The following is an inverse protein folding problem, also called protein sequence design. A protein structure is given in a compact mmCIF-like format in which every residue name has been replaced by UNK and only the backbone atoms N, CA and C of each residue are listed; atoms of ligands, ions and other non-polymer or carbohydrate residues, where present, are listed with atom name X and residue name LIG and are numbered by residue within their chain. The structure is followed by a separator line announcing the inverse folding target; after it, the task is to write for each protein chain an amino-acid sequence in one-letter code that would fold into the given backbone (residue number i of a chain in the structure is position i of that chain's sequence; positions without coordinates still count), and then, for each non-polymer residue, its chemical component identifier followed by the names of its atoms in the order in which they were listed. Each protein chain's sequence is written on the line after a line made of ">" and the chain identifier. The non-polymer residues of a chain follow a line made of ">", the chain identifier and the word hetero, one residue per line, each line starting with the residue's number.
data_IF_956714360226
#
_entry.id   IF_956714360226
#
_cell.length_a   1.000
_cell.length_b   1.000
_cell.length_c   1.000
_cell.angle_alpha   90.00
_cell.angle_beta   90.00
_cell.angle_gamma   90.00
#
_symmetry.space_group_name_H-M   'P 1'
#
loop_
_entity.id
_entity.type
_entity.pdbx_description
1 polymer ?
#
# COMPACT_ATOMS: atom_id res chain seq x y z
N UNK A 1 16.58 -11.42 -1.03
CA UNK A 1 17.70 -11.81 0.47
C UNK A 1 17.90 -13.05 0.82
N UNK A 2 18.88 -13.41 1.24
CA UNK A 2 19.62 -14.96 1.43
C UNK A 2 18.25 -15.19 2.74
N UNK A 3 18.37 -16.54 2.44
CA UNK A 3 17.51 -17.45 4.01
C UNK A 3 17.54 -16.69 5.64
N UNK A 4 18.91 -15.69 5.51
CA UNK A 4 19.33 -15.74 6.78
C UNK A 4 18.84 -13.84 6.75
N UNK A 5 18.00 -13.14 5.80
CA UNK A 5 17.48 -12.24 5.63
C UNK A 5 18.82 -10.98 5.40
N UNK A 6 19.77 -11.37 4.96
CA UNK A 6 20.72 -10.63 4.36
C UNK A 6 20.82 -10.06 2.72
N UNK A 7 20.56 -8.77 2.64
CA UNK A 7 20.24 -8.35 1.02
C UNK A 7 21.69 -9.04 0.23
N UNK A 8 21.45 -9.85 -0.71
CA UNK A 8 22.77 -10.33 -1.68
C UNK A 8 23.02 -9.52 -2.82
N UNK A 9 21.66 -9.05 -3.82
CA UNK A 9 21.70 -8.13 -4.57
C UNK A 9 20.38 -6.79 -4.77
N UNK A 10 20.73 -5.80 -5.50
CA UNK A 10 19.40 -5.32 -5.55
C UNK A 10 19.24 -4.57 -7.41
N UNK A 11 18.08 -4.45 -7.62
CA UNK A 11 17.78 -4.50 -9.36
C UNK A 11 18.29 -2.80 -9.93
N UNK A 12 18.76 -2.05 -8.91
CA UNK A 12 19.32 -0.46 -8.96
C UNK A 12 20.52 -0.46 -8.13
N UNK A 13 21.93 -0.95 -8.24
CA UNK A 13 22.88 -0.90 -6.70
C UNK A 13 23.42 0.69 -6.88
N UNK A 14 23.41 1.45 -7.88
CA UNK A 14 23.83 2.58 -8.26
C UNK A 14 22.72 3.81 -7.73
N UNK A 15 21.51 3.32 -7.60
CA UNK A 15 20.35 4.20 -6.76
C UNK A 15 20.37 3.86 -5.97
N UNK A 16 20.61 2.45 -4.96
CA UNK A 16 20.22 1.63 -3.65
C UNK A 16 21.34 0.65 -3.37
N UNK A 17 21.78 1.73 -2.40
CA UNK A 17 22.68 0.52 -1.14
C UNK A 17 22.43 -0.54 -0.29
N UNK A 18 21.59 -1.16 -1.13
CA UNK A 18 20.76 -2.40 -0.54
C UNK A 18 21.91 -3.67 -0.26
N UNK A 19 22.60 -3.79 -0.75
CA UNK A 19 23.31 -5.08 -0.76
C UNK A 19 24.14 -5.12 0.93
N UNK A 20 23.82 -6.55 1.30
CA UNK A 20 24.66 -6.75 3.23
C UNK A 20 23.57 -5.76 4.20
N UNK A 21 22.99 -5.10 3.77
CA UNK A 21 22.30 -5.03 4.85
C UNK A 21 20.99 -6.29 4.96
N UNK A 22 20.57 -6.28 6.84
CA UNK A 22 19.37 -6.79 6.81
C UNK A 22 18.10 -6.62 6.95
N UNK A 23 17.47 -7.77 6.16
CA UNK A 23 16.22 -7.30 6.55
C UNK A 23 15.49 -8.78 7.01
N UNK A 24 15.83 -9.41 8.01
CA UNK A 24 15.37 -10.92 8.75
C UNK A 24 13.85 -10.11 9.39
N UNK A 25 14.38 -8.97 10.00
CA UNK A 25 12.76 -8.24 10.82
C UNK A 25 11.49 -7.48 10.22
N UNK A 26 12.04 -7.57 8.98
CA UNK A 26 11.01 -6.76 7.95
C UNK A 26 9.75 -7.73 7.70
N UNK A 27 8.53 -6.99 7.90
CA UNK A 27 7.07 -7.90 7.62
C UNK A 27 7.34 -8.56 6.23
N UNK A 28 7.57 -7.58 5.25
CA UNK A 28 7.40 -8.72 4.08
C UNK A 28 8.34 -9.57 4.13
N UNK A 29 9.56 -9.67 4.34
CA UNK A 29 10.97 -10.87 4.30
C UNK A 29 10.16 -11.70 5.37
N UNK A 30 9.45 -11.65 6.34
CA UNK A 30 9.23 -12.55 7.40
C UNK A 30 7.84 -13.48 6.81
N UNK A 31 6.92 -12.45 6.20
CA UNK A 31 5.50 -13.05 5.42
C UNK A 31 5.93 -13.95 4.53
N UNK A 32 7.03 -13.82 3.57
CA UNK A 32 7.82 -14.90 2.17
C UNK A 32 8.00 -15.54 3.05
N UNK A 33 8.71 -15.55 4.37
CA UNK A 33 9.54 -16.52 4.84
C UNK A 33 8.38 -17.77 5.41
N UNK A 34 7.00 -17.46 5.59
CA UNK A 34 6.29 -17.83 6.74
C UNK A 34 5.34 -18.54 4.98
N UNK A 35 5.98 -18.38 4.13
CA UNK A 35 5.15 -19.57 3.23
C UNK A 35 4.96 -20.76 2.96
N UNK A 36 3.51 -21.27 2.66
CA UNK A 36 3.93 -23.08 2.23
C UNK A 36 3.79 -23.09 1.16
N UNK A 37 3.78 -22.56 0.43
CA UNK A 37 3.88 -22.92 -1.56
C UNK A 37 4.75 -21.41 -2.08
N UNK A 38 5.04 -22.27 -3.06
CA UNK A 38 5.60 -21.36 -4.27
C UNK A 38 5.14 -20.12 -5.19
N UNK A 39 3.60 -20.50 -5.00
CA UNK A 39 2.34 -19.87 -5.23
C UNK A 39 2.06 -18.60 -3.98
N UNK A 40 2.74 -18.94 -2.97
CA UNK A 40 1.98 -17.68 -1.90
C UNK A 40 3.05 -16.84 -2.00
N UNK A 41 2.71 -15.29 -1.65
CA UNK A 41 3.50 -14.11 -1.23
C UNK A 41 3.45 -13.84 0.06
N UNK A 42 4.39 -13.18 0.10
CA UNK A 42 4.54 -11.89 1.17
C UNK A 42 4.22 -10.80 0.67
N UNK A 43 3.76 -9.76 1.96
CA UNK A 43 3.59 -8.81 1.84
C UNK A 43 3.58 -7.48 2.97
N UNK A 44 3.82 -6.34 2.92
CA UNK A 44 3.95 -5.33 3.63
C UNK A 44 3.45 -3.85 3.17
N UNK A 45 2.70 -3.53 3.76
CA UNK A 45 1.71 -2.21 3.53
C UNK A 45 2.18 -1.06 3.42
N UNK A 46 1.75 -0.30 3.36
CA UNK A 46 2.84 1.62 2.82
C UNK A 46 3.63 1.99 4.38
N UNK A 47 4.58 1.83 4.22
CA UNK A 47 5.61 2.32 5.09
C UNK A 47 6.73 2.89 4.88
N UNK A 48 7.70 3.92 5.48
CA UNK A 48 8.70 4.37 5.19
C UNK A 48 10.00 2.93 4.85
N UNK A 49 10.93 3.27 4.09
CA UNK A 49 12.06 2.00 3.95
C UNK A 49 13.21 3.04 3.98
N UNK A 50 14.09 2.61 4.69
CA UNK A 50 15.39 2.80 4.21
C UNK A 50 16.41 2.23 3.25
N UNK A 51 15.48 1.22 2.68
CA UNK A 51 16.05 0.78 1.35
C UNK A 51 15.99 1.24 -0.14
N UNK A 52 14.51 2.72 0.43
CA UNK A 52 14.50 3.73 -0.54
C UNK A 52 14.73 5.21 -0.19
N UNK A 53 15.94 5.19 0.95
CA UNK A 53 16.46 6.47 1.00
C UNK A 53 14.83 7.04 2.00
N UNK A 54 14.46 5.97 2.30
CA UNK A 54 13.29 7.26 3.79
C UNK A 54 12.04 7.22 3.08
N UNK A 55 11.93 6.58 1.70
CA UNK A 55 10.59 6.98 0.93
C UNK A 55 9.86 6.37 1.50
N UNK A 56 8.39 6.41 1.21
CA UNK A 56 7.47 5.66 1.41
C UNK A 56 7.69 4.09 0.10
N UNK A 57 7.50 3.31 0.69
CA UNK A 57 7.00 2.09 -0.53
C UNK A 57 6.11 1.39 0.31
N UNK A 58 5.47 0.41 -0.64
CA UNK A 58 4.80 -0.72 -0.72
C UNK A 58 5.70 -2.30 -1.35
N UNK A 59 5.93 -2.84 -0.56
CA UNK A 59 6.41 -4.32 -0.37
C UNK A 59 5.79 -5.79 -1.12
N UNK A 60 5.77 -6.48 -2.18
CA UNK A 60 5.67 -7.60 -2.35
C UNK A 60 6.67 -8.77 -2.46
N UNK A 61 6.80 -9.52 -2.22
CA UNK A 61 7.82 -10.57 -2.01
C UNK A 61 7.28 -12.18 -2.06
N UNK A 62 7.95 -12.83 -2.67
CA UNK A 62 8.03 -14.25 -2.61
C UNK A 62 9.08 -15.13 -1.87
N UNK A 63 8.78 -16.40 -1.91
CA UNK A 63 10.37 -17.52 -1.28
C UNK A 63 10.67 -17.61 -2.73
N UNK A 64 12.06 -17.67 -2.92
CA UNK A 64 12.77 -18.55 -4.01
C UNK A 64 13.01 -19.91 -3.41
N UNK A 65 12.51 -21.09 -3.81
CA UNK A 65 12.60 -22.25 -3.68
C UNK A 65 13.53 -22.91 -4.42
N UNK A 66 14.43 -23.92 -3.76
CA UNK A 66 15.06 -25.25 -4.79
C UNK A 66 14.76 -25.57 -6.10
N UNK A 67 15.45 -25.33 -6.72
CA UNK A 67 15.08 -25.97 -7.72
C UNK A 67 14.08 -25.41 -8.84
N UNK A 68 13.12 -23.91 -8.35
CA UNK A 68 12.18 -23.35 -8.87
C UNK A 68 10.55 -24.39 -8.24
N UNK A 69 10.99 -25.34 -7.79
CA UNK A 69 9.70 -25.82 -7.09
C UNK A 69 8.40 -25.19 -6.51
N UNK A 70 7.47 -25.50 -6.45
CA UNK A 70 6.53 -24.95 -5.89
C UNK A 70 6.54 -25.36 -4.03
N UNK A 71 7.09 -27.03 -4.15
CA UNK A 71 6.83 -27.13 -2.91
C UNK A 71 8.42 -27.65 -2.33
N UNK A 72 9.74 -26.62 -2.84
CA UNK A 72 10.73 -26.56 -2.57
C UNK A 72 11.37 -26.57 -1.33
N UNK A 73 12.43 -26.44 -0.52
CA UNK A 73 12.78 -26.04 0.10
C UNK A 73 12.89 -24.62 0.05
N UNK A 74 12.90 -23.83 1.33
CA UNK A 74 13.16 -21.54 0.62
C UNK A 74 14.41 -21.90 0.87
N UNK A 75 15.46 -20.88 -0.28
CA UNK A 75 16.77 -20.36 0.19
C UNK A 75 16.86 -18.84 0.13
N UNK A 76 15.55 -18.02 -0.25
CA UNK A 76 15.65 -16.92 0.44
C UNK A 76 14.33 -16.13 -0.28
N UNK A 77 14.38 -14.96 -0.24
CA UNK A 77 12.86 -14.06 -0.39
C UNK A 77 13.45 -13.11 -1.62
N UNK A 78 12.69 -13.28 -2.70
CA UNK A 78 12.74 -11.78 -3.86
C UNK A 78 11.66 -11.10 -3.11
N UNK A 79 12.19 -9.39 -3.11
CA UNK A 79 11.03 -8.34 -2.84
C UNK A 79 11.35 -7.60 -3.90
N UNK A 80 10.19 -6.90 -3.95
CA UNK A 80 9.65 -5.84 -5.25
C UNK A 80 9.53 -4.73 -4.33
N UNK A 81 10.53 -3.71 -4.03
CA UNK A 81 10.04 -2.12 -3.38
C UNK A 81 9.42 -1.78 -4.71
N UNK A 82 8.00 -0.84 -4.42
CA UNK A 82 7.47 -0.38 -4.90
C UNK A 82 7.55 1.52 -4.50
N UNK A 83 8.36 2.17 -5.17
CA UNK A 83 7.84 3.73 -4.10
C UNK A 83 6.64 4.54 -4.63
N UNK A 84 6.17 3.96 -3.46
CA UNK A 84 4.46 4.84 -3.04
C UNK A 84 4.24 6.40 -3.39
N UNK A 85 5.05 6.93 -3.15
CA UNK A 85 5.24 8.32 -3.26
C UNK A 85 4.91 8.58 -4.80
N UNK A 86 5.90 8.31 -5.60
CA UNK A 86 6.07 7.98 -7.13
C UNK A 86 4.40 7.65 -7.64
N UNK A 87 4.06 6.81 -7.09
CA UNK A 87 2.95 6.27 -7.58
C UNK A 87 1.68 6.75 -7.19
N UNK A 88 0.89 6.17 -5.58
CA UNK A 88 -0.27 6.87 -5.53
C UNK A 88 -0.26 7.85 -4.75
N UNK A 89 0.68 8.60 -4.38
CA UNK A 89 0.62 9.80 -4.21
C UNK A 89 -0.04 10.61 -5.68
N UNK A 90 1.19 10.19 -6.94
CA UNK A 90 0.89 11.38 -8.03
C UNK A 90 -0.84 10.98 -8.15
N UNK A 91 -1.30 9.88 -7.94
CA UNK A 91 -2.52 9.61 -8.32
C UNK A 91 -3.44 10.64 -7.75
N UNK A 92 -3.70 10.33 -6.10
CA UNK A 92 -4.38 11.62 -5.10
C UNK A 92 -4.38 12.57 -5.90
N UNK A 93 -2.93 13.42 -6.05
CA UNK A 93 -2.95 14.51 -6.44
C UNK A 93 -3.64 14.79 -7.70
N UNK A 94 -3.64 14.20 -8.67
CA UNK A 94 -3.82 14.24 -10.55
C UNK A 94 -5.58 13.48 -10.43
N UNK A 95 -6.29 13.66 -9.68
CA UNK A 95 -7.12 13.10 -9.97
C UNK A 95 -8.19 14.16 -10.30
N UNK A 96 -8.90 14.34 -11.30
CA UNK A 96 -9.69 14.96 -12.53
C UNK A 96 -10.61 15.85 -12.17
N UNK A 97 -10.14 16.39 -10.79
CA UNK A 97 -11.39 17.28 -10.44
C UNK A 97 -10.75 18.68 -11.32
N UNK A 98 -12.16 19.46 -11.12
CA UNK A 98 -11.96 21.34 -11.27
C UNK A 98 -11.54 22.03 -10.29
N UNK A 99 -10.49 22.87 -10.70
CA UNK A 99 -10.15 23.81 -10.05
C UNK A 99 -11.21 24.25 -8.56
N UNK A 100 -12.30 24.71 -8.59
CA UNK A 100 -13.08 24.83 -7.83
C UNK A 100 -13.84 23.50 -6.77
N UNK A 101 -13.58 22.13 -7.58
CA UNK A 101 -13.39 21.21 -7.07
C UNK A 101 -12.79 21.20 -5.95
N UNK A 102 -11.44 21.36 -6.22
CA UNK A 102 -10.25 20.77 -5.34
C UNK A 102 -10.43 22.08 -4.08
N UNK A 103 -11.22 23.08 -4.26
CA UNK A 103 -10.66 23.84 -3.06
C UNK A 103 -11.28 23.76 -1.54
N UNK A 104 -12.42 22.34 -1.77
CA UNK A 104 -13.19 21.75 -0.93
C UNK A 104 -12.90 20.08 -0.73
N UNK A 105 -12.44 20.01 -2.03
CA UNK A 105 -11.78 18.21 -1.75
C UNK A 105 -10.68 17.75 -1.26
N UNK A 106 -10.92 16.54 -0.98
CA UNK A 106 -10.09 15.51 -0.43
C UNK A 106 -9.99 14.33 -1.02
N UNK A 107 -8.47 13.81 -1.29
CA UNK A 107 -8.66 11.98 -2.44
C UNK A 107 -8.03 11.71 -1.65
N UNK A 108 -8.24 10.84 -1.07
CA UNK A 108 -7.48 9.23 -0.25
C UNK A 108 -7.60 8.39 -0.70
N UNK A 109 -6.60 7.55 0.06
CA UNK A 109 -6.27 6.10 -0.36
C UNK A 109 -6.53 5.35 1.27
N UNK A 110 -7.28 4.58 1.48
CA UNK A 110 -7.10 4.26 2.48
C UNK A 110 -7.38 2.33 2.73
N UNK A 111 -7.01 2.02 4.13
CA UNK A 111 -7.45 0.53 4.26
C UNK A 111 -8.94 0.30 4.93
N UNK A 112 -8.65 -0.98 5.20
CA UNK A 112 -10.15 -1.25 5.56
C UNK A 112 -10.39 -0.63 7.43
N UNK A 113 -9.38 -0.34 7.59
CA UNK A 113 -9.61 0.38 8.78
C UNK A 113 -9.60 2.29 8.82
N UNK A 114 -9.50 2.41 7.61
CA UNK A 114 -9.64 3.70 7.17
C UNK A 114 -8.00 4.50 7.62
N UNK A 115 -7.13 3.81 7.70
CA UNK A 115 -5.77 4.63 7.94
C UNK A 115 -5.44 4.88 6.67
N UNK A 116 -5.14 6.26 6.41
CA UNK A 116 -4.62 6.94 5.17
C UNK A 116 -2.86 6.71 5.00
N UNK A 117 -3.47 5.91 3.57
CA UNK A 117 -2.30 5.60 2.78
C UNK A 117 -1.58 6.33 1.45
N UNK A 118 -2.12 6.77 1.41
CA UNK A 118 -2.32 8.14 0.03
C UNK A 118 -3.42 9.27 0.20
N UNK A 119 -2.44 10.84 0.11
CA UNK A 119 -3.52 11.69 0.47
C UNK A 119 -3.35 12.83 -0.31
N UNK A 120 -4.40 13.63 -1.44
CA UNK A 120 -3.93 15.09 -1.57
C UNK A 120 -3.63 15.70 -0.23
N UNK A 121 -4.21 15.97 0.61
CA UNK A 121 -3.54 16.96 1.67
C UNK A 121 -2.38 16.44 2.68
N UNK A 122 -1.59 15.33 1.88
CA UNK A 122 -0.39 15.25 2.99
C UNK A 122 -0.61 14.40 3.84
N UNK A 123 -1.20 13.80 4.69
CA UNK A 123 -1.38 13.21 6.15
C UNK A 123 -1.12 11.52 5.68
N UNK A 124 -0.46 10.91 4.73
CA UNK A 124 -0.40 9.68 4.51
C UNK A 124 0.42 8.89 5.71
N UNK A 125 -0.31 8.23 6.57
CA UNK A 125 0.51 7.23 7.64
C UNK A 125 -0.12 8.12 8.78
N UNK A 126 -0.39 9.40 9.25
CA UNK A 126 -0.65 10.27 9.98
C UNK A 126 -2.30 10.26 10.42
N UNK A 127 -3.32 10.28 9.47
CA UNK A 127 -4.50 10.13 9.77
C UNK A 127 -5.53 8.95 9.42
N UNK A 128 -6.96 9.09 10.03
CA UNK A 128 -7.59 7.92 9.99
C UNK A 128 -8.67 8.33 9.55
N UNK A 129 -9.73 7.96 8.32
CA UNK A 129 -10.95 8.55 7.60
C UNK A 129 -11.81 7.74 8.66
N UNK A 130 -12.82 8.55 9.22
CA UNK A 130 -13.39 7.67 9.97
C UNK A 130 -15.32 8.10 9.97
N UNK A 131 -16.21 7.89 9.78
CA UNK A 131 -17.54 8.11 9.93
C UNK A 131 -18.65 7.43 9.97
N UNK A 132 -19.55 7.56 10.51
CA UNK A 132 -20.93 6.55 10.93
C UNK A 132 -21.16 5.69 9.66
N UNK A 133 -21.45 5.53 8.44
CA UNK A 133 -21.38 4.74 7.29
C UNK A 133 -20.64 4.05 6.72
N UNK A 134 -19.18 4.67 7.34
CA UNK A 134 -18.08 4.13 6.59
C UNK A 134 -18.08 2.08 5.68
N UNK A 135 -17.98 1.61 7.48
CA UNK A 135 -18.30 0.21 7.14
C UNK A 135 -19.23 -0.12 6.28
N UNK A 136 -20.34 0.33 6.35
CA UNK A 136 -21.57 -0.18 5.18
C UNK A 136 -20.99 0.11 4.00
N UNK A 137 -20.54 1.55 3.52
CA UNK A 137 -19.86 2.11 1.97
C UNK A 137 -18.86 1.07 1.74
N UNK A 138 -17.70 0.94 2.76
CA UNK A 138 -17.02 -0.34 2.41
C UNK A 138 -17.26 -1.24 1.64
N UNK A 139 -18.46 -2.17 1.71
CA UNK A 139 -18.85 -3.12 1.62
C UNK A 139 -19.21 -3.05 0.14
N UNK A 140 -19.56 -2.03 -0.48
CA UNK A 140 -19.40 -1.65 -1.78
C UNK A 140 -18.07 -1.82 -2.52
N UNK A 141 -18.85 -2.01 -4.16
CA UNK A 141 -17.88 -2.17 -5.24
C UNK A 141 -17.80 -0.50 -5.33
N UNK A 142 -18.57 0.24 -5.40
CA UNK A 142 -18.83 1.75 -5.26
C UNK A 142 -19.90 2.32 -4.73
N UNK A 143 -19.95 3.87 -4.50
CA UNK A 143 -21.06 4.16 -3.83
C UNK A 143 -20.58 5.95 -2.89
N UNK A 144 -21.75 6.34 -2.51
CA UNK A 144 -21.64 7.80 -2.29
C UNK A 144 -22.53 8.10 -0.70
N UNK A 145 -22.00 8.89 0.34
CA UNK A 145 -22.63 8.96 0.95
C UNK A 145 -22.37 10.23 1.40
N UNK A 146 -24.00 10.93 1.64
CA UNK A 146 -23.48 12.19 2.64
C UNK A 146 -23.36 12.32 3.94
N UNK A 147 -22.88 12.40 4.86
CA UNK A 147 -22.49 12.33 6.02
C UNK A 147 -21.84 13.59 6.54
N UNK A 148 -22.07 13.94 8.34
CA UNK A 148 -21.54 14.61 9.16
C UNK A 148 -19.86 14.32 9.05
N UNK A 149 -18.73 15.21 8.45
CA UNK A 149 -17.34 14.65 8.84
C UNK A 149 -16.39 15.97 9.03
N UNK A 150 -16.11 15.85 10.12
CA UNK A 150 -15.34 17.07 11.73
C UNK A 150 -15.88 18.33 11.15
N UNK A 151 -17.34 17.81 11.56
CA UNK A 151 -18.53 19.20 11.87
C UNK A 151 -18.85 20.09 10.98
N UNK A 152 -18.98 19.30 10.00
CA UNK A 152 -19.40 20.08 8.31
C UNK A 152 -19.90 18.78 7.66
N UNK A 153 -20.95 19.09 6.96
CA UNK A 153 -21.67 18.09 5.94
C UNK A 153 -20.39 17.80 4.63
N UNK A 154 -20.19 16.81 4.26
CA UNK A 154 -19.62 15.87 3.24
C UNK A 154 -20.68 15.33 2.84
N UNK A 155 -19.90 15.34 1.07
CA UNK A 155 -20.59 13.62 -0.01
C UNK A 155 -18.85 13.44 0.15
N UNK A 156 -19.19 11.70 1.06
CA UNK A 156 -17.79 11.00 0.76
C UNK A 156 -18.18 9.81 -0.28
N UNK A 157 -17.80 9.69 -1.63
CA UNK A 157 -17.34 8.90 -3.00
C UNK A 157 -16.67 7.86 -2.55
N UNK A 158 -16.93 7.01 -2.85
CA UNK A 158 -15.97 5.22 -2.31
C UNK A 158 -15.90 4.96 -3.34
N UNK A 159 -14.82 4.18 -3.70
CA UNK A 159 -14.18 3.21 -4.37
C UNK A 159 -13.43 1.57 -4.31
N UNK A 160 -13.71 0.48 -4.04
CA UNK A 160 -13.22 -0.65 -3.81
C UNK A 160 -11.84 -1.07 -4.46
N UNK A 161 -11.39 -1.05 -4.61
CA UNK A 161 -10.01 -1.93 -5.02
C UNK A 161 -10.29 -3.36 -5.45
N UNK A 162 -9.72 -3.16 -7.04
CA UNK A 162 -10.44 -4.62 -7.70
C UNK A 162 -9.53 -5.34 -7.13
N UNK A 163 -7.71 -5.01 -7.30
CA UNK A 163 -7.00 -5.78 -6.83
C UNK A 163 -6.24 -5.49 -8.29
N UNK A 164 -4.74 -6.72 -8.25
CA UNK A 164 -4.27 -6.79 -9.40
C UNK A 164 -3.80 -8.33 -9.22
N UNK A 165 -4.08 -8.94 -10.64
CA UNK A 165 -3.55 -10.27 -10.93
C UNK A 165 -4.89 -11.18 -9.59
N UNK A 166 -3.93 -12.16 -9.13
CA UNK A 166 -4.47 -12.36 -7.67
C UNK A 166 -3.94 -11.85 -6.32
N UNK A 167 -3.92 -10.46 -6.47
CA UNK A 167 -3.79 -9.52 -5.50
C UNK A 167 -4.63 -8.81 -5.35
N UNK A 168 -5.60 -8.61 -3.76
CA UNK A 168 -6.30 -7.43 -3.26
C UNK A 168 -5.93 -7.22 -1.86
N UNK A 169 -5.66 -6.05 -2.09
CA UNK A 169 -5.23 -5.00 -0.69
C UNK A 169 -6.13 -5.03 0.28
N UNK A 170 -7.45 -5.11 -0.06
CA UNK A 170 -8.48 -4.61 0.58
C UNK A 170 -8.71 -3.12 0.59
N UNK A 171 -8.26 -2.62 -0.31
CA UNK A 171 -7.72 -0.83 -0.11
C UNK A 171 -9.28 0.23 -0.63
N UNK A 172 -9.07 1.32 0.08
CA UNK A 172 -10.63 1.81 -0.68
C UNK A 172 -9.92 3.18 -1.31
N UNK A 173 -10.43 4.00 -2.49
CA UNK A 173 -9.91 5.00 -2.90
C UNK A 173 -11.63 6.08 -2.24
N UNK A 174 -11.00 7.24 -1.59
CA UNK A 174 -12.19 8.00 -1.40
C UNK A 174 -11.72 9.52 -1.67
N UNK A 175 -13.48 10.08 -2.09
CA UNK A 175 -13.26 11.61 -2.12
C UNK A 175 -13.65 12.22 -1.19
N UNK A 176 -13.44 12.61 -0.39
CA UNK A 176 -14.26 13.46 1.00
C UNK A 176 -14.52 15.17 0.41
N UNK A 177 -15.64 15.59 0.20
CA UNK A 177 -16.19 16.90 -0.58
C UNK A 177 -17.21 17.50 0.02
N UNK A 178 -16.78 18.60 0.43
CA UNK A 178 -17.29 19.76 1.64
C UNK A 178 -18.42 19.88 0.76
N UNK A 179 -19.29 19.70 1.54
CA UNK A 179 -21.09 20.08 0.60
C UNK A 179 -21.53 22.25 1.06
#
# INVERSE_FOLDING_TARGET
>A
AGHDGRILANGRPDDYASAGRDVSGEAWFESAMRTASGEDFGFQGVHASDLAAGERVLVYSCSVREGGRIDGRVLGVLGIVFRWDALAQTIVQRTPLSEQEWTRSRVCIVDDGGHVLADSAGHMLRDVIDFPARAQLFKQLRGAEVVDYRGQPHCIAHAASPGYETYRTGWHSLILQAL
#
